data_IF_060609268640
#
_entry.id   IF_060609268640
#
_cell.length_a   1.000
_cell.length_b   1.000
_cell.length_c   1.000
_cell.angle_alpha   90.00
_cell.angle_beta   90.00
_cell.angle_gamma   90.00
#
_symmetry.space_group_name_H-M   'P 1'
#
loop_
_entity.id
_entity.type
_entity.pdbx_description
1 polymer ?
#
# COMPACT_ATOMS: atom_id res chain seq x y z
N UNK A 1 45.01 -30.18 17.74
CA UNK A 1 44.60 -29.42 18.97
C UNK A 1 44.69 -28.21 18.84
N UNK A 2 45.53 -26.65 18.17
CA UNK A 2 44.82 -25.01 18.28
C UNK A 2 43.69 -25.21 17.08
N UNK A 3 42.91 -25.65 16.71
CA UNK A 3 41.36 -25.17 16.08
C UNK A 3 40.73 -25.60 17.01
N UNK A 4 40.50 -26.58 17.77
CA UNK A 4 39.23 -26.49 18.38
C UNK A 4 38.78 -25.58 19.35
N UNK A 5 39.81 -24.52 20.08
CA UNK A 5 40.08 -23.32 20.95
C UNK A 5 39.85 -22.16 20.63
N UNK A 6 39.90 -22.04 19.49
CA UNK A 6 39.63 -20.51 18.68
C UNK A 6 37.49 -20.73 18.16
N UNK A 7 37.16 -22.20 18.07
CA UNK A 7 36.02 -22.35 18.13
C UNK A 7 35.03 -22.16 18.91
N UNK A 8 35.79 -22.33 20.09
CA UNK A 8 35.19 -21.87 21.45
C UNK A 8 34.90 -20.55 21.99
N UNK A 9 35.75 -19.59 21.42
CA UNK A 9 35.34 -18.52 21.94
C UNK A 9 35.08 -17.62 20.64
N UNK A 10 34.55 -18.06 18.99
CA UNK A 10 33.18 -17.39 18.34
C UNK A 10 32.63 -17.48 18.78
N UNK A 11 32.06 -18.97 19.16
CA UNK A 11 30.73 -19.66 19.85
C UNK A 11 29.97 -18.64 20.97
N UNK A 12 30.73 -18.32 22.17
CA UNK A 12 30.97 -17.69 23.12
C UNK A 12 31.06 -16.08 22.93
N UNK A 13 31.65 -15.45 21.88
CA UNK A 13 31.36 -13.84 21.86
C UNK A 13 29.68 -13.87 21.11
N UNK A 14 29.61 -15.04 20.25
CA UNK A 14 28.24 -14.81 19.11
C UNK A 14 26.77 -14.89 20.57
N UNK A 15 27.04 -15.24 21.71
CA UNK A 15 26.05 -16.10 22.63
C UNK A 15 26.52 -14.32 23.54
N UNK A 16 27.14 -14.48 24.00
CA UNK A 16 27.46 -12.45 24.57
C UNK A 16 27.18 -11.66 24.14
N UNK A 17 26.68 -11.46 22.44
CA UNK A 17 26.70 -10.21 21.65
C UNK A 17 24.94 -10.49 21.62
N UNK A 18 24.29 -11.51 21.97
CA UNK A 18 22.85 -12.25 21.83
C UNK A 18 21.94 -11.69 23.14
N UNK A 19 23.21 -11.18 24.18
CA UNK A 19 22.80 -11.33 25.27
C UNK A 19 22.46 -9.57 25.85
N UNK A 20 22.71 -8.61 25.09
CA UNK A 20 23.52 -7.11 25.82
C UNK A 20 22.52 -6.31 24.65
N UNK A 21 21.06 -6.47 24.05
CA UNK A 21 20.32 -5.84 23.51
C UNK A 21 18.58 -5.94 23.77
N UNK A 22 18.69 -6.83 25.43
CA UNK A 22 17.02 -7.03 25.60
C UNK A 22 17.47 -6.44 26.86
N UNK A 23 17.39 -4.83 26.90
CA UNK A 23 16.37 -4.16 27.77
C UNK A 23 16.12 -2.78 27.31
N UNK A 24 15.79 -3.18 25.49
CA UNK A 24 14.46 -1.90 25.84
C UNK A 24 13.53 -2.27 26.45
N UNK A 25 12.41 -1.95 27.24
CA UNK A 25 11.60 -2.08 27.47
C UNK A 25 10.62 -2.47 26.37
N UNK A 26 9.92 -3.23 25.79
CA UNK A 26 8.67 -3.28 24.94
C UNK A 26 8.00 -2.01 25.26
N UNK A 27 7.45 -1.14 25.13
CA UNK A 27 6.70 -0.25 25.26
C UNK A 27 5.36 -1.11 24.57
N UNK A 28 5.21 -2.31 25.03
CA UNK A 28 3.73 -2.54 25.02
C UNK A 28 3.06 -0.72 25.93
N UNK A 29 2.72 -0.05 24.77
CA UNK A 29 1.98 1.02 25.24
C UNK A 29 0.54 0.32 25.82
N UNK A 30 0.27 0.11 27.08
CA UNK A 30 -0.43 0.03 27.94
C UNK A 30 -1.18 1.75 27.44
N UNK A 31 -2.61 1.45 26.93
CA UNK A 31 -3.46 2.21 26.54
C UNK A 31 -2.81 3.62 27.18
N UNK A 32 -2.15 4.14 26.56
CA UNK A 32 -1.85 5.66 27.41
C UNK A 32 -2.56 6.42 27.78
N UNK A 33 -3.24 6.40 28.82
CA UNK A 33 -3.98 7.34 29.76
C UNK A 33 -3.53 8.78 29.72
N UNK A 34 -3.73 9.42 28.22
CA UNK A 34 -3.14 10.49 27.79
C UNK A 34 -4.62 11.47 27.88
N UNK A 35 -5.03 11.86 29.24
CA UNK A 35 -5.57 12.80 29.24
C UNK A 35 -6.28 13.55 28.54
N UNK A 36 -7.04 12.80 27.66
CA UNK A 36 -8.52 13.68 26.89
C UNK A 36 -9.85 13.14 27.35
N UNK A 37 -9.91 14.12 28.29
CA UNK A 37 -11.58 13.95 29.09
C UNK A 37 -12.11 14.79 27.85
N UNK A 38 -13.41 13.49 27.89
CA UNK A 38 -14.70 13.24 26.69
C UNK A 38 -15.34 14.16 27.75
N UNK A 39 -16.79 14.71 27.27
CA UNK A 39 -17.27 14.77 25.82
C UNK A 39 -16.07 15.70 25.31
N UNK A 40 -16.13 15.31 23.56
CA UNK A 40 -15.49 16.03 22.60
C UNK A 40 -16.50 16.57 21.40
N UNK A 41 -16.50 17.89 21.50
CA UNK A 41 -17.12 18.38 20.09
C UNK A 41 -16.35 18.28 18.99
N UNK A 42 -16.62 18.03 17.90
CA UNK A 42 -16.07 18.28 16.61
C UNK A 42 -16.95 19.16 15.74
N UNK A 43 -16.50 19.65 14.32
CA UNK A 43 -17.10 20.09 13.23
C UNK A 43 -16.80 18.72 11.93
N UNK A 44 -18.08 17.77 11.49
CA UNK A 44 -18.03 17.15 10.83
C UNK A 44 -17.97 17.42 9.51
N UNK A 45 -17.55 16.89 7.92
CA UNK A 45 -17.09 17.27 6.78
C UNK A 45 -18.50 17.89 6.29
N UNK A 46 -20.01 17.46 6.79
CA UNK A 46 -21.00 18.10 6.45
C UNK A 46 -21.48 18.97 7.52
N UNK A 47 -20.54 20.11 7.81
CA UNK A 47 -20.78 21.36 8.75
C UNK A 47 -21.73 20.93 10.30
N UNK A 48 -21.99 20.11 10.35
CA UNK A 48 -22.45 19.51 11.99
C UNK A 48 -21.94 19.58 12.86
N UNK A 49 -21.85 20.29 14.20
CA UNK A 49 -20.98 19.91 15.58
C UNK A 49 -22.13 19.01 16.21
N UNK A 50 -20.98 17.91 16.46
CA UNK A 50 -20.88 16.57 16.85
C UNK A 50 -19.92 16.06 18.02
N UNK A 51 -21.00 15.92 18.65
CA UNK A 51 -20.77 15.60 20.68
C UNK A 51 -20.24 14.15 20.46
N UNK A 52 -18.87 13.74 20.66
CA UNK A 52 -18.46 12.40 20.85
C UNK A 52 -18.75 12.18 22.80
N UNK A 53 -19.56 11.31 23.92
CA UNK A 53 -19.33 11.24 24.61
C UNK A 53 -18.43 10.04 25.38
N UNK A 54 -17.98 9.11 24.29
CA UNK A 54 -17.13 7.84 24.40
C UNK A 54 -16.35 7.39 23.30
N UNK A 55 -15.36 6.75 23.19
CA UNK A 55 -14.72 5.78 22.08
C UNK A 55 -14.58 4.64 22.54
N UNK A 56 -15.14 3.76 23.90
CA UNK A 56 -15.08 2.69 24.23
C UNK A 56 -15.35 1.59 22.71
N UNK A 57 -16.36 1.92 22.30
CA UNK A 57 -16.97 0.84 21.47
C UNK A 57 -17.31 1.66 19.88
N UNK A 58 -16.40 1.60 18.90
CA UNK A 58 -16.25 2.68 17.82
C UNK A 58 -16.80 1.53 16.52
N UNK A 59 -17.63 1.80 15.92
CA UNK A 59 -18.26 0.94 14.52
C UNK A 59 -17.89 2.22 13.45
N UNK A 60 -17.36 1.99 12.42
CA UNK A 60 -16.92 2.15 11.13
C UNK A 60 -17.50 1.68 9.66
N UNK A 61 -18.15 2.44 9.39
CA UNK A 61 -18.57 2.53 8.18
C UNK A 61 -17.89 2.39 6.87
N UNK A 62 -16.88 2.78 7.15
CA UNK A 62 -15.85 2.91 5.38
C UNK A 62 -14.27 2.35 5.77
N UNK A 63 -13.45 1.59 5.20
CA UNK A 63 -12.17 1.30 4.94
C UNK A 63 -10.90 1.78 5.31
N UNK A 64 -11.24 2.40 4.40
CA UNK A 64 -10.31 4.23 5.05
C UNK A 64 -10.35 4.43 6.24
N UNK A 65 -11.87 5.08 6.68
CA UNK A 65 -11.57 5.48 8.14
C UNK A 65 -11.24 4.28 9.17
N UNK A 66 -11.50 2.83 8.97
CA UNK A 66 -11.43 2.00 9.64
C UNK A 66 -9.72 2.07 10.01
N UNK A 67 -8.85 2.26 8.54
CA UNK A 67 -7.73 2.09 8.39
C UNK A 67 -7.12 3.24 9.31
N UNK A 68 -7.61 4.30 8.96
CA UNK A 68 -7.13 5.23 10.41
C UNK A 68 -7.29 5.10 11.87
N UNK A 69 -8.09 4.86 12.03
CA UNK A 69 -8.77 4.48 13.33
C UNK A 69 -7.81 3.26 14.29
N UNK A 70 -7.11 2.25 13.05
CA UNK A 70 -6.42 1.30 13.86
C UNK A 70 -5.09 1.95 13.73
N UNK A 71 -4.38 3.04 12.74
CA UNK A 71 -3.31 3.29 12.65
C UNK A 71 -3.22 4.50 13.48
N UNK A 72 -4.38 5.04 14.30
CA UNK A 72 -4.23 6.00 15.82
C UNK A 72 -3.94 4.99 17.04
N UNK A 73 -3.96 3.65 17.00
CA UNK A 73 -4.33 3.01 18.07
C UNK A 73 -5.42 2.43 19.15
N UNK A 74 -6.67 2.78 18.27
CA UNK A 74 -7.49 2.49 18.61
C UNK A 74 -8.72 0.98 18.15
N UNK A 75 -7.79 0.09 16.96
CA UNK A 75 -8.39 -0.87 16.40
C UNK A 75 -8.86 -1.73 17.80
N UNK A 76 -8.48 -1.90 18.95
CA UNK A 76 -9.49 -2.64 20.26
C UNK A 76 -10.54 -2.26 20.28
N UNK A 77 -10.91 -0.82 20.10
CA UNK A 77 -12.40 -0.23 20.30
C UNK A 77 -12.84 -0.52 18.90
N UNK A 78 -12.54 -1.41 18.32
CA UNK A 78 -13.79 -1.49 16.92
C UNK A 78 -14.39 -2.76 17.45
N UNK A 79 -15.94 -2.32 17.64
CA UNK A 79 -16.62 -3.38 17.17
C UNK A 79 -17.89 -3.69 16.45
N UNK A 80 -17.81 -2.89 15.31
CA UNK A 80 -18.36 -2.82 13.93
C UNK A 80 -17.53 -2.20 12.87
N UNK A 81 -17.33 -3.36 11.58
CA UNK A 81 -16.74 -2.84 10.43
C UNK A 81 -17.49 -2.76 8.89
N UNK A 82 -17.29 -1.87 8.27
CA UNK A 82 -18.01 -2.40 6.85
C UNK A 82 -17.15 -3.26 5.76
N UNK A 83 -17.72 -3.91 4.91
CA UNK A 83 -17.13 -5.29 4.21
C UNK A 83 -16.52 -4.50 3.15
N UNK A 84 -15.76 -2.98 2.83
CA UNK A 84 -14.94 -2.69 2.82
C UNK A 84 -13.53 -2.42 3.32
N UNK A 85 -13.63 -2.68 4.68
CA UNK A 85 -12.50 -3.15 5.28
C UNK A 85 -11.83 -4.12 5.35
N UNK A 86 -10.48 -3.87 4.34
CA UNK A 86 -10.00 -5.05 4.18
C UNK A 86 -8.62 -5.39 4.82
N UNK A 87 -8.30 -3.74 5.12
CA UNK A 87 -6.80 -3.66 6.56
C UNK A 87 -7.23 -3.18 7.72
N UNK A 88 -6.09 -3.28 8.68
CA UNK A 88 -5.67 -4.18 9.17
C UNK A 88 -6.47 -5.83 8.45
N UNK A 89 -5.47 -6.70 8.20
CA UNK A 89 -6.30 -7.86 7.73
C UNK A 89 -6.95 -9.01 8.90
N UNK A 90 -6.06 -8.68 10.28
CA UNK A 90 -6.56 -9.34 11.65
C UNK A 90 -7.77 -8.60 12.12
N UNK A 91 -8.28 -7.83 11.47
CA UNK A 91 -9.38 -7.17 11.95
C UNK A 91 -10.44 -8.19 11.48
N UNK A 92 -10.96 -8.33 10.25
CA UNK A 92 -11.26 -9.28 9.54
C UNK A 92 -12.44 -10.73 10.05
N UNK A 93 -11.03 -10.83 11.32
CA UNK A 93 -11.88 -12.30 11.74
C UNK A 93 -11.99 -11.92 13.17
N UNK A 94 -11.69 -10.87 13.95
CA UNK A 94 -12.20 -10.22 15.53
C UNK A 94 -13.55 -9.61 15.20
N UNK A 95 -13.78 -8.18 14.16
CA UNK A 95 -14.99 -7.65 13.98
C UNK A 95 -16.08 -8.15 13.58
N UNK A 96 -17.35 -8.14 13.77
CA UNK A 96 -18.56 -8.33 13.23
C UNK A 96 -18.47 -7.24 11.93
N UNK A 97 -18.81 -7.68 11.07
CA UNK A 97 -19.52 -6.65 9.59
C UNK A 97 -20.68 -6.22 10.26
N UNK A 98 -20.73 -4.47 9.28
CA UNK A 98 -22.01 -3.95 10.11
C UNK A 98 -22.38 -3.15 8.68
N UNK A 99 -22.21 -4.29 7.50
CA UNK A 99 -23.19 -3.72 6.08
C UNK A 99 -21.63 -3.68 5.14
N UNK A 100 -22.35 -2.40 3.47
CA UNK A 100 -21.35 -2.19 3.13
C UNK A 100 -21.42 -0.41 3.25
N UNK A 101 -20.63 -0.10 2.97
CA UNK A 101 -20.54 2.14 3.10
C UNK A 101 -21.69 1.89 1.60
N UNK A 102 -21.85 1.70 1.05
CA UNK A 102 -22.56 2.44 -0.40
C UNK A 102 -24.26 1.82 0.13
N UNK A 103 -24.57 0.95 0.95
CA UNK A 103 -26.38 0.47 0.76
C UNK A 103 -26.20 -0.19 2.85
N UNK A 104 -25.94 0.91 3.80
CA UNK A 104 -25.67 0.54 5.05
C UNK A 104 -27.42 0.27 5.56
N UNK A 105 -27.39 -0.08 6.68
CA UNK A 105 -28.64 -0.36 7.16
C UNK A 105 -28.68 0.34 8.95
N UNK A 106 -29.48 0.49 9.87
CA UNK A 106 -29.60 0.61 11.15
C UNK A 106 -29.01 -0.39 11.86
N UNK A 107 -29.94 -1.55 11.75
CA UNK A 107 -30.14 -2.61 12.39
C UNK A 107 -28.42 -3.36 12.61
N UNK A 108 -27.84 -3.61 11.70
CA UNK A 108 -26.09 -4.03 11.76
C UNK A 108 -25.46 -3.26 12.43
N UNK A 109 -25.80 -2.06 12.78
CA UNK A 109 -24.67 -0.74 13.26
C UNK A 109 -25.47 -0.63 14.91
N UNK A 110 -26.76 -0.90 14.57
CA UNK A 110 -27.21 -0.48 16.45
C UNK A 110 -26.83 -2.26 17.03
N UNK A 111 -27.06 -3.11 16.29
CA UNK A 111 -26.75 -4.19 17.08
C UNK A 111 -25.35 -4.45 17.61
N UNK A 112 -23.99 -3.90 17.35
CA UNK A 112 -23.21 -3.89 17.47
C UNK A 112 -23.01 -2.49 19.10
N UNK A 113 -23.95 -1.73 19.39
CA UNK A 113 -24.10 -0.72 20.09
C UNK A 113 -23.15 -0.20 20.38
N UNK A 114 -22.41 1.01 18.91
CA UNK A 114 -21.55 1.75 19.30
C UNK A 114 -21.58 2.60 20.01
N UNK A 115 -20.60 3.26 20.73
CA UNK A 115 -20.60 4.87 21.42
C UNK A 115 -20.51 6.06 20.53
N UNK A 116 -19.91 5.69 19.08
CA UNK A 116 -19.73 6.52 18.37
C UNK A 116 -19.83 5.54 16.64
N UNK A 117 -20.16 6.17 15.57
CA UNK A 117 -20.27 5.81 14.42
C UNK A 117 -19.27 6.51 13.47
N UNK A 118 -18.39 6.12 12.73
CA UNK A 118 -18.04 7.40 11.77
C UNK A 118 -18.31 6.56 10.45
N UNK A 119 -18.20 7.55 9.50
CA UNK A 119 -18.50 7.44 8.03
C UNK A 119 -18.05 8.31 7.11
N UNK A 120 -17.78 8.10 5.85
CA UNK A 120 -17.76 9.09 4.77
C UNK A 120 -18.44 10.00 4.12
N UNK A 121 -18.52 10.90 3.49
CA UNK A 121 -19.58 11.55 2.70
C UNK A 121 -20.39 10.85 1.61
N UNK A 122 -19.14 9.92 1.19
CA UNK A 122 -20.19 8.87 0.20
C UNK A 122 -21.01 7.57 0.66
N UNK A 123 -21.29 7.28 2.08
CA UNK A 123 -21.64 6.24 3.11
C UNK A 123 -23.46 6.80 2.44
N UNK A 124 -24.14 5.82 2.17
CA UNK A 124 -25.75 5.83 2.17
C UNK A 124 -26.47 4.46 2.71
N UNK A 125 -27.78 5.08 2.43
CA UNK A 125 -28.10 5.63 2.19
C UNK A 125 -28.32 6.70 3.83
N UNK A 126 -28.27 8.08 3.72
CA UNK A 126 -28.46 9.44 4.11
C UNK A 126 -29.44 9.50 5.55
N UNK A 127 -30.54 8.58 5.15
CA UNK A 127 -31.35 8.54 6.38
C UNK A 127 -30.95 7.56 7.70
N UNK A 128 -29.78 6.33 7.47
CA UNK A 128 -29.45 5.86 8.10
C UNK A 128 -28.84 6.56 9.11
N UNK A 129 -28.01 7.90 9.12
CA UNK A 129 -27.42 8.53 9.78
C UNK A 129 -28.18 9.16 10.43
N UNK A 130 -29.54 9.35 10.04
CA UNK A 130 -30.66 10.41 11.00
C UNK A 130 -31.42 9.65 11.87
N UNK A 131 -31.14 8.30 11.75
CA UNK A 131 -31.75 7.31 12.70
C UNK A 131 -31.09 6.76 13.26
N UNK A 132 -29.81 6.78 13.20
CA UNK A 132 -28.85 6.36 14.51
C UNK A 132 -28.47 7.76 15.56
N UNK A 133 -28.68 8.39 14.39
CA UNK A 133 -28.88 10.12 15.93
C UNK A 133 -30.25 9.70 16.63
N UNK A 134 -31.26 9.58 16.21
CA UNK A 134 -32.72 9.33 16.69
C UNK A 134 -32.13 7.81 18.22
N UNK A 135 -31.44 7.43 18.02
CA UNK A 135 -30.66 6.24 19.15
C UNK A 135 -29.97 6.85 20.07
N UNK A 136 -29.67 8.13 19.60
CA UNK A 136 -28.29 9.11 20.75
C UNK A 136 -26.98 8.59 20.33
N UNK A 137 -26.64 7.86 19.17
CA UNK A 137 -25.54 7.55 18.52
C UNK A 137 -24.84 8.56 17.41
N UNK A 138 -23.60 9.23 18.35
CA UNK A 138 -23.16 9.98 17.37
C UNK A 138 -22.42 9.39 16.40
N UNK A 139 -22.73 10.61 14.97
CA UNK A 139 -22.36 10.06 13.73
C UNK A 139 -21.35 10.72 13.51
N UNK A 140 -20.31 10.66 12.96
CA UNK A 140 -19.12 11.54 12.42
C UNK A 140 -18.82 11.31 10.61
N UNK A 141 -18.93 11.94 10.05
CA UNK A 141 -19.03 12.40 8.12
C UNK A 141 -17.59 12.97 8.30
N UNK A 142 -16.67 11.67 7.67
CA UNK A 142 -15.12 12.47 7.55
C UNK A 142 -14.93 12.55 5.52
N UNK A 143 -14.54 13.45 5.19
CA UNK A 143 -14.79 13.92 3.29
C UNK A 143 -13.74 12.85 3.01
N UNK A 144 -14.59 12.99 1.77
CA UNK A 144 -14.55 11.86 0.77
C UNK A 144 -14.63 12.51 -0.89
N UNK A 145 -14.09 13.65 -0.80
CA UNK A 145 -14.52 14.06 -1.90
C UNK A 145 -13.23 14.40 -2.85
N UNK A 146 -13.13 14.28 -4.08
CA UNK A 146 -11.74 13.97 -4.89
C UNK A 146 -11.23 15.48 -5.01
N UNK A 147 -12.58 16.64 -4.66
CA UNK A 147 -11.78 18.08 -5.45
C UNK A 147 -10.39 18.24 -4.26
N UNK A 148 -9.89 17.40 -3.30
CA UNK A 148 -8.50 17.85 -2.30
C UNK A 148 -7.45 16.86 -3.42
N UNK A 149 -7.84 15.70 -4.11
CA UNK A 149 -6.74 15.23 -4.81
C UNK A 149 -6.35 13.96 -3.65
N UNK A 150 -4.55 13.70 -3.95
CA UNK A 150 -4.08 12.76 -3.19
C UNK A 150 -3.86 13.38 -1.74
N UNK A 151 -3.87 14.11 -1.79
CA UNK A 151 -3.58 14.78 -0.18
C UNK A 151 -5.30 14.56 0.74
N UNK A 152 -5.71 14.12 -0.06
CA UNK A 152 -7.33 13.81 1.10
C UNK A 152 -6.80 13.12 2.53
N UNK A 153 -6.10 12.20 2.15
CA UNK A 153 -6.03 11.17 3.75
C UNK A 153 -5.43 12.36 4.75
N UNK A 154 -4.73 13.38 4.44
CA UNK A 154 -4.24 14.18 5.61
C UNK A 154 -5.59 15.07 5.97
N UNK A 155 -6.53 15.34 5.88
CA UNK A 155 -8.06 15.89 6.18
C UNK A 155 -8.80 14.95 6.87
N UNK A 156 -8.89 13.84 6.20
CA UNK A 156 -9.55 12.64 6.67
C UNK A 156 -8.02 12.30 8.14
N UNK A 157 -7.25 12.03 8.51
CA UNK A 157 -6.60 11.90 9.56
C UNK A 157 -6.37 12.86 10.63
N UNK A 158 -6.79 13.63 10.23
CA UNK A 158 -7.07 15.16 11.54
C UNK A 158 -8.16 15.12 12.03
N UNK A 159 -9.19 14.95 11.02
CA UNK A 159 -10.37 14.95 11.69
C UNK A 159 -10.69 13.41 12.49
N UNK A 160 -10.29 12.23 11.98
CA UNK A 160 -10.64 10.96 12.94
C UNK A 160 -9.97 11.30 14.27
N UNK A 161 -8.41 11.89 13.97
CA UNK A 161 -7.70 12.14 15.48
C UNK A 161 -8.02 12.99 16.39
N UNK A 162 -9.23 14.57 15.90
CA UNK A 162 -9.91 15.13 16.53
C UNK A 162 -11.09 14.33 17.15
N UNK A 163 -11.76 13.83 16.39
CA UNK A 163 -12.73 12.91 16.74
C UNK A 163 -12.13 11.71 18.12
N UNK A 164 -11.26 11.42 17.73
CA UNK A 164 -10.51 10.30 18.70
C UNK A 164 -10.19 10.87 19.96
N UNK A 165 -9.96 12.24 20.23
CA UNK A 165 -9.12 12.66 21.26
C UNK A 165 -7.50 12.58 21.15
N UNK A 166 -7.10 12.42 20.18
CA UNK A 166 -5.59 12.21 20.23
C UNK A 166 -5.04 13.13 18.55
N UNK A 167 -5.11 14.61 18.97
CA UNK A 167 -4.30 15.06 17.58
C UNK A 167 -3.50 15.13 17.65
N UNK A 168 -2.44 15.51 18.76
CA UNK A 168 -1.01 14.96 18.82
C UNK A 168 -0.50 13.46 17.86
N UNK A 169 -0.90 12.72 18.33
CA UNK A 169 -1.04 11.29 17.39
C UNK A 169 -1.16 11.56 16.06
N UNK A 170 -2.71 12.28 15.70
CA UNK A 170 -3.16 12.47 14.72
C UNK A 170 -2.11 13.22 13.62
N UNK A 171 -1.28 14.70 14.21
CA UNK A 171 -0.47 15.30 13.71
C UNK A 171 0.93 14.33 12.93
N UNK A 172 1.25 13.30 13.73
CA UNK A 172 2.40 12.73 13.45
C UNK A 172 2.02 11.69 12.51
N UNK A 173 1.21 10.99 12.29
CA UNK A 173 0.53 10.18 11.43
C UNK A 173 0.19 11.11 10.28
N UNK A 174 -0.67 12.39 10.08
CA UNK A 174 -0.30 13.13 8.92
C UNK A 174 1.15 13.33 8.49
N UNK A 175 1.68 13.80 9.43
CA UNK A 175 3.35 13.64 8.70
C UNK A 175 4.13 13.12 8.06
N UNK A 176 3.73 11.63 8.54
CA UNK A 176 4.13 10.47 8.08
C UNK A 176 3.61 10.10 6.66
N UNK A 177 2.40 9.86 6.22
CA UNK A 177 1.31 10.13 5.25
C UNK A 177 1.71 11.15 4.03
N UNK A 178 1.96 12.21 4.23
CA UNK A 178 2.70 13.47 3.34
C UNK A 178 4.01 13.27 2.70
N UNK A 179 4.36 12.83 4.27
CA UNK A 179 5.82 12.45 3.49
C UNK A 179 6.24 11.42 2.55
N UNK A 180 5.31 10.04 2.96
CA UNK A 180 5.53 9.35 1.93
C UNK A 180 4.92 9.72 0.48
N UNK A 181 3.63 10.27 0.10
CA UNK A 181 3.14 11.07 -0.52
C UNK A 181 4.24 11.71 -1.40
N UNK A 182 4.99 13.15 -0.85
CA UNK A 182 6.37 13.27 -1.28
C UNK A 182 7.33 12.59 -1.82
N UNK A 183 7.12 11.12 -1.36
CA UNK A 183 8.27 10.36 -1.88
C UNK A 183 7.74 10.08 -3.28
N UNK A 184 6.73 9.55 -3.57
CA UNK A 184 5.83 9.06 -4.50
C UNK A 184 6.37 10.29 -5.84
N UNK A 185 5.90 11.31 -5.47
CA UNK A 185 6.26 12.54 -5.90
C UNK A 185 7.42 12.78 -6.75
N UNK A 186 8.67 12.61 -5.70
CA UNK A 186 10.04 12.83 -5.99
C UNK A 186 10.15 11.53 -6.72
N UNK A 187 10.76 10.89 -6.58
CA UNK A 187 10.81 9.21 -7.33
C UNK A 187 10.55 9.37 -8.65
N UNK A 188 9.23 9.76 -9.27
CA UNK A 188 9.25 9.64 -10.51
C UNK A 188 9.36 11.09 -10.90
N UNK A 189 10.13 12.28 -10.59
CA UNK A 189 10.17 13.48 -10.55
C UNK A 189 11.67 13.44 -11.70
N UNK A 190 12.21 12.10 -11.77
CA UNK A 190 13.28 12.50 -13.12
C UNK A 190 12.90 11.13 -13.98
N UNK A 191 11.75 10.81 -14.22
CA UNK A 191 11.53 10.09 -15.56
C UNK A 191 10.95 10.84 -16.36
N UNK A 192 11.27 10.53 -17.63
CA UNK A 192 11.07 11.00 -19.28
C UNK A 192 9.67 10.37 -19.83
N UNK A 193 9.24 8.82 -19.52
CA UNK A 193 8.12 8.47 -20.41
C UNK A 193 7.14 9.02 -19.44
N UNK A 194 6.19 8.91 -19.87
CA UNK A 194 4.28 9.38 -19.35
C UNK A 194 3.80 8.51 -19.79
N UNK A 195 3.68 7.45 -19.16
CA UNK A 195 2.82 5.87 -19.15
C UNK A 195 1.75 5.66 -19.45
N UNK A 196 0.78 5.83 -20.55
CA UNK A 196 -0.37 5.77 -20.50
C UNK A 196 -1.61 4.99 -19.70
N UNK A 197 -2.28 5.39 -18.63
CA UNK A 197 -3.16 4.16 -17.50
C UNK A 197 -4.17 4.33 -17.96
N UNK A 198 -4.81 3.01 -17.73
CA UNK A 198 -6.37 2.51 -17.37
C UNK A 198 -6.65 2.33 -16.19
N UNK A 199 -7.48 3.10 -15.74
CA UNK A 199 -8.24 2.46 -14.37
C UNK A 199 -9.47 1.85 -14.82
N UNK A 200 -9.74 0.45 -14.69
CA UNK A 200 -10.49 -0.19 -15.09
C UNK A 200 -11.14 -1.14 -14.11
N UNK A 201 -12.87 -0.83 -13.05
CA UNK A 201 -13.36 -1.48 -12.13
C UNK A 201 -14.22 -2.39 -13.34
N UNK A 202 -13.96 -3.67 -12.82
CA UNK A 202 -15.32 -4.90 -13.45
C UNK A 202 -16.20 -4.92 -12.31
N UNK A 203 -17.07 -5.56 -12.48
CA UNK A 203 -18.55 -5.97 -11.60
C UNK A 203 -19.05 -7.41 -12.64
N UNK A 204 -19.00 -8.64 -11.99
CA UNK A 204 -18.88 -9.58 -13.44
C UNK A 204 -18.48 -9.56 -14.36
N UNK A 205 -19.39 -10.04 -15.93
CA UNK A 205 -18.91 -9.90 -16.94
C UNK A 205 -19.93 -8.53 -17.62
N UNK A 206 -20.59 -7.46 -17.17
CA UNK A 206 -21.23 -6.84 -17.21
C UNK A 206 -21.11 -5.03 -17.58
N UNK A 207 -20.63 -5.45 -16.16
CA UNK A 207 -20.23 -3.77 -15.35
C UNK A 207 -18.82 -3.48 -15.61
N UNK A 208 -18.46 -2.56 -16.36
CA UNK A 208 -17.17 -1.91 -16.66
C UNK A 208 -17.03 -0.69 -16.44
N UNK A 209 -16.38 0.45 -15.66
CA UNK A 209 -16.36 1.84 -15.40
C UNK A 209 -14.84 1.70 -15.45
N UNK A 210 -14.82 3.41 -16.39
CA UNK A 210 -13.10 3.81 -16.07
C UNK A 210 -13.34 4.88 -15.62
N UNK A 211 -12.00 5.17 -14.63
CA UNK A 211 -11.76 6.57 -14.27
C UNK A 211 -11.74 7.61 -15.36
N UNK A 212 -12.04 8.88 -14.56
CA UNK A 212 -11.72 10.02 -15.36
C UNK A 212 -11.33 11.14 -14.43
N UNK A 213 -11.23 12.33 -14.96
CA UNK A 213 -11.22 13.76 -13.88
C UNK A 213 -11.90 13.46 -12.36
N UNK A 214 -11.67 14.34 -11.48
CA UNK A 214 -12.18 13.89 -10.04
C UNK A 214 -12.79 12.47 -10.32
N UNK A 215 -11.98 11.86 -10.22
CA UNK A 215 -11.88 10.64 -8.95
C UNK A 215 -10.25 10.18 -8.62
N UNK A 216 -9.89 9.45 -7.23
CA UNK A 216 -9.18 8.70 -6.59
C UNK A 216 -8.02 8.30 -7.62
N UNK A 217 -8.52 7.63 -8.64
CA UNK A 217 -7.90 6.99 -9.62
C UNK A 217 -7.07 8.33 -10.50
N UNK A 218 -7.39 9.08 -10.85
CA UNK A 218 -6.87 9.78 -11.80
C UNK A 218 -6.03 10.58 -10.50
N UNK A 219 -6.03 10.93 -9.51
CA UNK A 219 -5.30 11.70 -8.45
C UNK A 219 -3.78 10.57 -8.02
N UNK A 220 -4.44 9.20 -8.22
CA UNK A 220 -3.19 8.50 -8.01
C UNK A 220 -2.27 8.43 -9.39
N UNK A 221 -3.15 8.41 -10.58
CA UNK A 221 -1.99 7.94 -12.08
C UNK A 221 -1.76 9.48 -11.72
N UNK A 222 -1.93 10.74 -11.42
CA UNK A 222 -0.92 11.81 -11.73
C UNK A 222 -0.20 12.21 -10.98
N UNK A 223 -0.01 11.08 -9.91
CA UNK A 223 1.01 11.58 -8.92
C UNK A 223 1.71 10.74 -9.30
N UNK A 224 1.80 9.65 -10.08
CA UNK A 224 2.93 8.92 -10.17
C UNK A 224 3.38 9.10 -12.18
N UNK A 225 3.13 10.51 -12.28
CA UNK A 225 3.85 10.92 -13.63
C UNK A 225 3.19 9.78 -14.76
N UNK A 226 1.48 9.49 -14.65
CA UNK A 226 1.24 8.59 -15.34
C UNK A 226 0.00 9.46 -16.19
N UNK A 227 -0.43 9.22 -17.58
CA UNK A 227 -1.83 9.92 -18.04
C UNK A 227 -3.11 9.08 -17.85
N UNK A 228 -3.72 8.87 -17.20
CA UNK A 228 -5.26 8.65 -16.74
C UNK A 228 -5.72 8.83 -18.28
N UNK A 229 -5.84 7.81 -19.38
CA UNK A 229 -6.02 7.50 -20.76
C UNK A 229 -8.00 7.97 -20.58
N UNK A 230 -8.47 7.73 -19.81
CA UNK A 230 -9.99 8.53 -19.48
C UNK A 230 -10.17 9.46 -19.01
N UNK A 231 -9.42 10.24 -18.52
CA UNK A 231 -9.43 11.66 -17.95
C UNK A 231 -9.12 12.12 -19.60
N UNK A 232 -7.99 11.63 -20.41
CA UNK A 232 -7.47 12.45 -21.29
C UNK A 232 -8.52 12.29 -22.32
N UNK A 233 -9.69 11.44 -22.44
CA UNK A 233 -10.90 11.42 -23.33
C UNK A 233 -12.09 11.93 -22.52
N UNK A 234 -11.90 13.06 -21.75
CA UNK A 234 -13.00 13.34 -21.75
C UNK A 234 -13.99 13.03 -19.95
N UNK A 235 -13.24 11.62 -19.91
CA UNK A 235 -14.28 11.40 -18.69
C UNK A 235 -14.07 12.18 -17.66
N UNK A 236 -15.59 12.37 -16.85
CA UNK A 236 -15.63 12.81 -15.52
C UNK A 236 -16.35 12.08 -14.70
N UNK A 237 -15.85 12.01 -13.40
CA UNK A 237 -16.13 10.85 -12.56
C UNK A 237 -15.74 8.96 -12.94
N UNK A 238 -16.08 8.59 -12.38
CA UNK A 238 -16.80 6.85 -13.19
C UNK A 238 -17.69 6.55 -14.19
N UNK A 239 -17.21 6.24 -15.27
CA UNK A 239 -18.61 6.03 -16.40
C UNK A 239 -18.10 4.52 -16.94
N UNK A 240 -19.41 4.21 -17.54
CA UNK A 240 -19.31 3.26 -18.04
C UNK A 240 -18.16 3.35 -19.59
N UNK A 241 -17.65 1.96 -19.62
CA UNK A 241 -16.35 2.00 -20.68
C UNK A 241 -17.10 1.96 -22.35
N UNK A 242 -16.77 2.84 -23.09
CA UNK A 242 -17.32 3.28 -24.36
C UNK A 242 -16.10 3.15 -25.19
N UNK A 243 -16.23 2.17 -26.15
CA UNK A 243 -15.96 2.06 -27.61
C UNK A 243 -14.94 3.31 -27.74
N UNK A 244 -15.29 4.73 -27.63
CA UNK A 244 -14.75 6.30 -27.92
C UNK A 244 -13.59 6.29 -26.90
N UNK A 245 -13.66 5.67 -25.92
CA UNK A 245 -12.37 5.54 -25.12
C UNK A 245 -11.62 4.43 -24.86
N UNK A 246 -12.44 3.35 -25.32
CA UNK A 246 -11.11 2.18 -25.72
C UNK A 246 -10.68 2.20 -27.20
N UNK A 247 -10.75 2.71 -28.03
CA UNK A 247 -10.20 3.33 -29.29
C UNK A 247 -9.08 4.34 -29.26
N UNK A 248 -9.48 5.14 -28.33
CA UNK A 248 -8.48 6.51 -27.88
C UNK A 248 -7.60 6.40 -26.81
N UNK A 249 -8.05 5.15 -26.17
CA UNK A 249 -6.85 5.14 -24.80
C UNK A 249 -6.08 4.60 -25.46
N UNK A 250 -5.82 3.67 -25.60
CA UNK A 250 -4.66 2.57 -26.61
C UNK A 250 -3.45 2.26 -25.13
N UNK A 251 -4.29 1.90 -23.38
CA UNK A 251 -3.05 1.82 -22.44
C UNK A 251 -1.96 1.30 -22.67
N UNK A 252 -1.14 1.49 -22.21
CA UNK A 252 0.21 0.87 -22.10
C UNK A 252 0.08 -0.02 -20.42
N UNK A 253 -0.68 0.33 -19.87
CA UNK A 253 -1.14 -0.19 -18.14
C UNK A 253 -2.37 -0.37 -18.38
N UNK A 254 -3.35 -1.44 -17.80
CA UNK A 254 -4.37 -1.44 -17.14
C UNK A 254 -4.60 -1.64 -15.71
N UNK A 255 -4.75 -0.45 -14.40
CA UNK A 255 -4.90 -0.95 -13.19
C UNK A 255 -6.28 -1.13 -13.02
N UNK A 256 -6.17 -1.90 -11.82
CA UNK A 256 -7.89 -3.07 -11.95
C UNK A 256 -7.59 -3.45 -9.89
N UNK A 257 -8.92 -3.49 -9.56
CA UNK A 257 -9.41 -4.42 -8.47
C UNK A 257 -9.22 -5.34 -8.25
N UNK A 258 -8.68 -6.28 -7.41
CA UNK A 258 -8.38 -7.83 -6.91
C UNK A 258 -9.97 -7.79 -6.97
N UNK A 259 -10.79 -7.28 -6.53
CA UNK A 259 -12.18 -7.71 -6.48
C UNK A 259 -12.93 -7.42 -7.65
N UNK A 260 -12.24 -7.00 -8.42
CA UNK A 260 -12.66 -6.80 -10.35
C UNK A 260 -12.13 -8.28 -11.03
N UNK A 261 -11.27 -8.23 -10.85
CA UNK A 261 -10.75 -9.94 -11.33
C UNK A 261 -10.87 -10.85 -11.00
N UNK A 262 -11.68 -11.19 -9.05
CA UNK A 262 -12.01 -12.04 -8.92
C UNK A 262 -13.44 -12.25 -9.30
N UNK A 263 -13.97 -11.35 -9.42
CA UNK A 263 -15.86 -10.95 -9.92
C UNK A 263 -15.48 -11.59 -11.47
N UNK A 264 -15.13 -10.79 -12.30
CA UNK A 264 -14.96 -11.68 -13.55
C UNK A 264 -14.74 -13.21 -13.61
N UNK A 265 -14.28 -13.63 -12.98
CA UNK A 265 -14.06 -14.74 -12.71
C UNK A 265 -12.46 -15.33 -13.28
N UNK A 266 -11.64 -14.75 -13.28
CA UNK A 266 -9.54 -14.71 -13.33
C UNK A 266 -8.87 -13.54 -14.04
N UNK A 267 -8.04 -13.21 -14.18
CA UNK A 267 -7.39 -12.33 -15.07
C UNK A 267 -7.72 -13.20 -16.56
N UNK A 268 -8.02 -13.87 -16.60
CA UNK A 268 -8.13 -14.72 -18.28
C UNK A 268 -9.60 -14.13 -18.57
N UNK A 269 -10.23 -14.13 -17.80
CA UNK A 269 -11.54 -13.82 -17.87
C UNK A 269 -11.31 -12.29 -18.17
N UNK A 270 -10.87 -11.44 -17.69
CA UNK A 270 -10.43 -10.34 -17.84
C UNK A 270 -10.23 -9.70 -19.11
N UNK A 271 -9.07 -10.79 -19.67
CA UNK A 271 -8.19 -10.54 -21.04
C UNK A 271 -9.44 -10.85 -22.14
N UNK A 272 -10.60 -11.52 -21.73
CA UNK A 272 -12.13 -12.23 -22.61
C UNK A 272 -12.38 -10.94 -22.52
N UNK A 273 -12.92 -9.95 -21.85
CA UNK A 273 -13.86 -8.50 -22.02
C UNK A 273 -13.44 -8.17 -22.93
N UNK A 274 -14.54 -7.44 -23.80
CA UNK A 274 -14.51 -6.39 -25.02
C UNK A 274 -13.55 -5.13 -24.69
N UNK A 275 -12.41 -5.23 -25.79
CA UNK A 275 -11.86 -4.12 -26.06
C UNK A 275 -10.23 -4.41 -24.89
N UNK A 276 -10.67 -5.25 -24.10
CA UNK A 276 -9.37 -5.44 -22.72
C UNK A 276 -8.06 -6.26 -23.98
N UNK A 277 -8.47 -7.36 -24.32
CA UNK A 277 -7.73 -8.19 -25.15
C UNK A 277 -6.49 -7.63 -26.15
N UNK A 278 -7.00 -6.57 -27.06
CA UNK A 278 -6.78 -5.64 -27.69
C UNK A 278 -5.57 -4.69 -27.70
N UNK A 279 -5.68 -4.58 -26.61
CA UNK A 279 -4.47 -3.23 -25.88
C UNK A 279 -3.27 -3.77 -25.82
N UNK A 280 -2.26 -3.10 -25.54
CA UNK A 280 -0.81 -2.70 -25.40
C UNK A 280 -0.98 -3.67 -24.05
N UNK A 281 -1.61 -3.07 -23.11
CA UNK A 281 -1.72 -3.39 -21.90
C UNK A 281 -2.04 -5.06 -22.06
N UNK A 282 -3.07 -5.77 -22.14
CA UNK A 282 -2.94 -7.09 -22.05
C UNK A 282 -2.11 -7.52 -23.25
N UNK A 283 -1.68 -7.56 -24.06
CA UNK A 283 -0.84 -8.02 -25.14
C UNK A 283 0.57 -7.79 -24.34
N UNK A 284 0.88 -6.99 -23.13
CA UNK A 284 2.52 -7.35 -22.79
C UNK A 284 2.65 -7.81 -21.23
N UNK A 285 1.60 -8.16 -20.85
CA UNK A 285 1.05 -8.33 -19.80
C UNK A 285 1.07 -7.53 -18.11
N UNK A 286 0.75 -6.39 -18.63
CA UNK A 286 0.87 -4.98 -18.09
C UNK A 286 -0.54 -4.72 -17.85
N UNK A 287 -1.55 -5.71 -17.38
CA UNK A 287 -2.65 -5.63 -16.43
C UNK A 287 -2.34 -5.87 -14.68
N UNK A 288 -2.11 -4.67 -14.08
CA UNK A 288 -1.54 -4.67 -12.70
C UNK A 288 -3.04 -4.61 -11.85
N UNK A 289 -2.78 -5.33 -10.96
CA UNK A 289 -4.10 -5.99 -9.61
C UNK A 289 -3.87 -5.45 -8.65
N UNK A 290 -4.30 -4.79 -7.75
CA UNK A 290 -3.71 -3.97 -6.51
C UNK A 290 -5.38 -4.49 -4.99
N UNK A 291 -5.12 -4.51 -4.33
CA UNK A 291 -6.42 -4.75 -3.27
C UNK A 291 -6.90 -3.60 -3.54
N UNK A 292 -8.37 -3.34 -2.98
CA UNK A 292 -9.10 -2.58 -3.62
C UNK A 292 -8.83 -1.18 -2.67
N UNK A 293 -8.90 -1.48 -1.50
CA UNK A 293 -8.60 -0.56 -0.30
C UNK A 293 -7.14 0.20 -0.08
N UNK A 294 -6.39 -0.67 -0.46
CA UNK A 294 -4.91 -0.50 -0.81
C UNK A 294 -4.67 0.66 -2.02
N UNK A 295 -5.25 0.45 -2.94
CA UNK A 295 -4.88 0.88 -4.51
C UNK A 295 -5.83 2.62 -4.26
N UNK A 296 -6.95 2.61 -3.72
CA UNK A 296 -8.13 3.38 -4.09
C UNK A 296 -8.66 3.85 -2.72
N UNK A 297 -8.37 3.40 -1.77
CA UNK A 297 -9.21 3.82 -0.35
C UNK A 297 -8.97 5.45 0.30
N UNK A 298 -7.33 5.98 -0.39
CA UNK A 298 -7.15 7.58 0.28
C UNK A 298 -6.79 7.35 1.37
N UNK A 299 -6.03 6.39 1.89
CA UNK A 299 -6.31 6.51 3.48
C UNK A 299 -4.61 6.66 4.13
N UNK A 300 -4.21 5.81 4.96
CA UNK A 300 -2.80 5.79 6.13
C UNK A 300 -1.78 5.26 4.54
N UNK A 301 -1.89 4.33 3.96
CA UNK A 301 -1.30 3.63 3.00
C UNK A 301 -0.88 4.64 1.31
N UNK A 302 -1.38 5.47 1.32
CA UNK A 302 -1.56 6.11 0.50
C UNK A 302 -0.67 6.22 -0.68
N UNK A 303 0.59 6.95 -0.11
CA UNK A 303 1.85 7.47 -0.16
C UNK A 303 2.45 5.89 -0.81
N UNK A 304 2.33 4.67 -0.03
CA UNK A 304 2.69 3.90 -0.70
C UNK A 304 2.58 2.88 -1.73
N UNK A 305 0.77 3.24 -1.63
CA UNK A 305 0.24 3.05 -3.07
C UNK A 305 0.50 3.56 -4.51
N UNK A 306 0.71 4.91 -4.25
CA UNK A 306 1.55 5.89 -5.42
C UNK A 306 2.93 4.79 -5.66
N UNK A 307 3.71 4.80 -4.69
CA UNK A 307 4.90 3.89 -5.28
C UNK A 307 4.78 3.11 -5.48
N UNK A 308 4.04 1.98 -5.17
CA UNK A 308 3.62 0.76 -5.74
C UNK A 308 3.09 0.72 -7.12
N UNK A 309 2.43 1.73 -7.42
CA UNK A 309 1.96 2.22 -8.60
C UNK A 309 3.29 2.30 -9.90
N UNK A 310 3.78 3.44 -9.55
CA UNK A 310 5.24 4.25 -9.79
C UNK A 310 6.43 2.71 -10.03
N UNK A 311 6.85 2.11 -9.25
CA UNK A 311 7.66 1.11 -9.43
C UNK A 311 7.19 0.24 -10.55
N UNK A 312 5.83 -0.26 -11.39
CA UNK A 312 5.08 -1.36 -12.13
C UNK A 312 5.33 -0.01 -13.33
N UNK A 313 5.15 1.02 -13.24
CA UNK A 313 4.58 1.68 -14.59
C UNK A 313 6.45 2.74 -15.16
N UNK A 314 6.66 2.72 -14.43
CA UNK A 314 8.52 3.41 -14.72
C UNK A 314 9.63 2.47 -14.05
N UNK A 315 9.86 1.69 -14.92
CA UNK A 315 10.85 0.71 -15.17
C UNK A 315 11.99 0.73 -15.20
N UNK A 316 12.39 2.82 -15.51
CA UNK A 316 13.06 2.90 -15.21
C UNK A 316 13.78 4.24 -14.87
N UNK A 317 12.64 4.16 -13.06
CA UNK A 317 12.89 5.31 -12.17
C UNK A 317 14.03 5.00 -11.01
N UNK A 318 14.43 6.00 -10.56
CA UNK A 318 15.38 5.70 -9.55
C UNK A 318 15.46 6.46 -8.41
N UNK A 319 15.87 5.38 -7.28
CA UNK A 319 15.21 5.21 -6.04
C UNK A 319 15.44 6.44 -5.08
N UNK A 320 16.37 7.53 -6.39
CA UNK A 320 17.39 8.59 -4.86
C UNK A 320 16.53 9.69 -4.39
N UNK A 321 16.05 8.79 -3.30
CA UNK A 321 14.94 9.63 -2.28
C UNK A 321 16.76 10.58 -1.26
N UNK A 322 16.46 11.62 -1.11
CA UNK A 322 17.57 12.25 -0.05
C UNK A 322 17.07 12.23 1.00
N UNK A 323 17.09 10.85 1.69
CA UNK A 323 16.81 10.27 2.50
C UNK A 323 17.64 9.01 3.57
N UNK A 324 17.91 8.80 4.75
CA UNK A 324 19.28 8.01 5.48
C UNK A 324 18.50 6.36 5.02
N UNK A 325 19.32 5.88 4.50
CA UNK A 325 18.58 4.53 3.52
C UNK A 325 19.73 3.62 4.44
N UNK A 326 19.33 2.10 4.84
CA UNK A 326 17.55 1.88 5.11
C UNK A 326 16.66 2.53 5.40
N UNK A 327 15.61 2.54 4.78
CA UNK A 327 14.75 3.60 5.54
C UNK A 327 13.94 2.41 6.24
N UNK A 328 14.23 2.23 7.70
CA UNK A 328 13.09 1.36 8.37
C UNK A 328 12.40 2.34 9.53
N UNK A 329 11.01 2.01 8.88
CA UNK A 329 10.11 2.87 9.56
C UNK A 329 9.44 1.00 10.92
N UNK A 330 8.87 1.47 11.70
CA UNK A 330 7.59 0.56 12.88
C UNK A 330 6.38 1.63 12.13
N UNK A 331 5.63 0.92 11.59
CA UNK A 331 4.16 1.17 11.60
C UNK A 331 3.74 1.16 12.93
N UNK A 332 2.81 1.78 13.59
CA UNK A 332 1.88 1.95 14.51
C UNK A 332 1.40 0.82 14.89
N UNK A 333 1.19 -0.33 13.96
CA UNK A 333 1.06 -1.53 14.51
C UNK A 333 1.87 -2.39 15.23
N UNK A 334 3.38 -1.82 15.23
CA UNK A 334 4.66 -2.72 15.67
C UNK A 334 5.42 -3.42 14.50
N UNK A 335 4.60 -3.45 13.52
CA UNK A 335 5.37 -4.01 12.32
C UNK A 335 6.26 -3.46 11.42
N UNK A 336 7.60 -3.70 11.49
CA UNK A 336 8.65 -3.14 11.07
C UNK A 336 8.63 -3.10 9.31
N UNK A 337 8.52 -2.07 9.09
CA UNK A 337 8.42 -1.70 7.77
C UNK A 337 9.99 -1.19 6.79
N UNK A 338 10.50 -2.05 6.16
CA UNK A 338 11.22 -1.69 5.35
C UNK A 338 11.46 -1.03 4.32
N UNK A 339 11.63 -0.13 3.69
CA UNK A 339 11.18 0.33 2.49
C UNK A 339 12.90 0.43 2.52
N UNK A 340 13.17 -0.88 1.52
CA UNK A 340 15.00 -0.93 0.52
C UNK A 340 14.12 -0.39 -0.44
N UNK A 341 15.76 0.50 -1.11
CA UNK A 341 15.88 0.10 -2.54
C UNK A 341 15.60 -1.28 -3.24
N UNK A 342 15.43 -1.47 -4.25
CA UNK A 342 15.86 -2.47 -4.73
C UNK A 342 17.29 -2.82 -4.83
N UNK A 343 18.19 -3.68 -4.17
CA UNK A 343 19.23 -3.85 -4.00
C UNK A 343 20.09 -3.52 -5.40
N UNK A 344 20.62 -2.57 -6.04
CA UNK A 344 21.60 -2.88 -7.47
C UNK A 344 22.24 -4.24 -7.33
N UNK A 345 21.47 -5.00 -8.80
CA UNK A 345 21.92 -5.92 -9.32
C UNK A 345 22.91 -5.54 -10.50
N UNK A 346 24.12 -6.39 -9.96
CA UNK A 346 25.38 -6.31 -10.82
C UNK A 346 25.62 -7.65 -11.21
N UNK A 347 25.48 -8.14 -12.29
CA UNK A 347 26.47 -9.31 -13.40
C UNK A 347 27.87 -9.12 -13.25
N UNK A 348 28.43 -10.18 -13.23
CA UNK A 348 29.94 -9.99 -13.22
C UNK A 348 29.94 -10.46 -14.77
N UNK A 349 29.23 -10.93 -15.65
CA UNK A 349 29.34 -10.76 -17.54
C UNK A 349 28.13 -11.15 -17.72
N UNK A 350 28.22 -10.58 -19.14
CA UNK A 350 27.20 -10.16 -19.96
C UNK A 350 26.02 -11.18 -20.21
N UNK A 351 26.41 -12.53 -19.90
CA UNK A 351 25.50 -13.71 -20.11
C UNK A 351 24.61 -13.59 -19.18
N UNK A 352 24.92 -13.79 -17.84
CA UNK A 352 24.71 -13.63 -16.33
C UNK A 352 23.63 -12.48 -16.27
N UNK A 353 24.18 -11.33 -16.89
CA UNK A 353 23.82 -10.23 -16.97
C UNK A 353 22.45 -10.14 -17.66
N UNK A 354 22.17 -10.88 -19.16
CA UNK A 354 20.66 -11.27 -19.93
C UNK A 354 20.24 -11.95 -19.69
N UNK A 355 21.08 -13.23 -19.22
CA UNK A 355 19.65 -13.84 -18.34
C UNK A 355 19.05 -13.37 -17.15
N UNK A 356 19.31 -12.47 -16.23
CA UNK A 356 19.22 -12.03 -14.83
C UNK A 356 18.16 -10.93 -15.61
N UNK A 357 18.36 -10.51 -16.52
CA UNK A 357 17.16 -9.29 -17.30
C UNK A 357 16.03 -10.01 -18.35
N UNK A 358 15.90 -11.14 -18.31
CA UNK A 358 15.33 -12.37 -19.02
C UNK A 358 14.14 -12.70 -17.62
N UNK A 359 14.62 -12.92 -16.73
CA UNK A 359 14.28 -13.39 -15.47
C UNK A 359 13.38 -11.74 -15.07
N UNK A 360 13.21 -10.76 -15.84
CA UNK A 360 12.44 -9.69 -15.10
C UNK A 360 13.29 -8.80 -13.89
N UNK A 361 14.42 -9.10 -13.68
CA UNK A 361 15.46 -8.49 -13.12
C UNK A 361 16.32 -6.98 -13.18
N UNK A 362 15.68 -5.81 -12.83
CA UNK A 362 17.12 -4.53 -13.18
C UNK A 362 18.09 -4.70 -12.98
N UNK A 363 19.26 -5.36 -13.50
CA UNK A 363 20.58 -5.45 -13.09
C UNK A 363 21.32 -4.50 -14.60
N UNK A 364 22.79 -4.53 -13.85
CA UNK A 364 23.76 -3.73 -14.46
C UNK A 364 24.99 -4.52 -14.57
N UNK A 365 25.95 -4.69 -16.09
CA UNK A 365 27.21 -5.06 -15.48
C UNK A 365 28.30 -4.46 -14.73
N UNK A 366 29.03 -5.23 -13.97
CA UNK A 366 29.81 -5.12 -13.07
C UNK A 366 31.18 -4.54 -13.67
N UNK A 367 31.06 -3.46 -13.68
CA UNK A 367 32.55 -2.31 -14.09
C UNK A 367 33.04 -1.87 -12.37
N UNK A 368 32.16 -1.01 -11.46
CA UNK A 368 32.37 -0.26 -10.32
C UNK A 368 30.93 -1.08 -9.72
N UNK A 369 31.53 -1.64 -8.48
CA UNK A 369 30.49 -1.78 -7.62
C UNK A 369 30.11 -0.96 -6.46
N UNK A 370 29.01 -0.43 -6.11
CA UNK A 370 28.81 0.49 -5.58
C UNK A 370 28.25 -0.71 -3.79
N UNK A 371 28.61 0.41 -2.62
CA UNK A 371 28.58 0.09 -1.66
C UNK A 371 26.69 -0.21 -1.59
N UNK A 372 26.68 -1.58 -0.70
CA UNK A 372 25.56 -2.22 -1.03
C UNK A 372 24.79 -3.03 -1.62
N UNK A 373 25.50 -2.43 -3.07
CA UNK A 373 25.13 -3.60 -4.38
C UNK A 373 24.97 -5.10 -3.58
N UNK A 374 23.86 -6.28 -4.62
CA UNK A 374 24.07 -7.50 -4.75
C UNK A 374 24.51 -7.52 -6.14
N UNK A 375 25.77 -8.51 -6.31
CA UNK A 375 26.68 -8.87 -7.32
C UNK A 375 26.18 -10.73 -7.66
N UNK A 376 25.40 -10.79 -8.44
CA UNK A 376 25.69 -12.17 -8.90
C UNK A 376 27.09 -12.26 -9.93
N UNK A 377 27.63 -13.58 -9.29
CA UNK A 377 28.49 -13.99 -9.71
C UNK A 377 28.82 -15.49 -10.40
N UNK A 378 29.39 -16.05 -11.32
CA UNK A 378 29.09 -17.52 -11.83
C UNK A 378 30.55 -17.95 -10.71
N UNK A 379 30.75 -19.18 -10.80
CA UNK A 379 31.98 -19.97 -9.93
C UNK A 379 33.07 -19.32 -10.56
N UNK A 380 32.87 -19.17 -11.96
CA UNK A 380 34.30 -18.80 -12.71
C UNK A 380 34.57 -17.30 -12.49
N UNK A 381 34.06 -16.59 -11.94
CA UNK A 381 34.02 -15.17 -11.58
C UNK A 381 35.22 -14.78 -10.69
N UNK A 382 35.89 -14.13 -10.66
CA UNK A 382 36.53 -13.32 -9.12
C UNK A 382 35.78 -12.96 -7.89
N UNK A 383 34.64 -13.43 -7.59
CA UNK A 383 33.49 -13.67 -6.44
C UNK A 383 33.97 -13.14 -5.15
N UNK A 384 35.24 -14.09 -4.63
CA UNK A 384 35.88 -14.10 -3.60
C UNK A 384 36.76 -12.92 -3.38
N UNK A 385 37.31 -12.40 -4.01
CA UNK A 385 38.18 -10.87 -4.27
C UNK A 385 36.80 -9.70 -3.84
N UNK A 386 35.78 -10.05 -4.45
CA UNK A 386 34.58 -8.87 -4.16
C UNK A 386 33.93 -9.00 -2.68
N UNK A 387 33.69 -10.57 -2.02
CA UNK A 387 33.57 -11.00 -0.93
C UNK A 387 34.32 -9.93 0.43
N UNK A 388 35.37 -10.57 0.13
CA UNK A 388 36.66 -9.81 0.64
C UNK A 388 36.88 -8.02 0.82
N UNK A 389 36.16 -7.61 -0.17
CA UNK A 389 36.44 -6.21 -0.11
C UNK A 389 34.67 -5.97 0.21
N UNK A 390 34.22 -6.71 0.86
CA UNK A 390 33.17 -6.07 1.59
C UNK A 390 31.87 -6.32 0.63
N UNK A 391 31.43 -6.62 -0.51
CA UNK A 391 30.29 -6.64 -1.15
C UNK A 391 29.18 -8.04 -0.99
N UNK A 392 28.13 -8.00 -1.35
CA UNK A 392 27.41 -8.85 -1.05
C UNK A 392 27.20 -9.80 -2.27
N UNK A 393 27.97 -11.43 -2.24
CA UNK A 393 28.13 -11.51 -3.98
C UNK A 393 26.86 -12.72 -3.68
N UNK A 394 26.04 -13.18 -4.47
CA UNK A 394 25.62 -14.13 -4.79
C UNK A 394 26.60 -15.13 -6.10
N UNK A 395 26.73 -16.64 -5.47
CA UNK A 395 27.41 -17.08 -6.52
C UNK A 395 26.43 -18.73 -7.00
N UNK A 396 26.70 -18.39 -8.39
CA UNK A 396 25.93 -19.23 -9.53
C UNK A 396 26.99 -20.26 -9.97
N UNK A 397 26.44 -21.38 -10.16
CA UNK A 397 27.51 -22.49 -10.79
C UNK A 397 27.23 -22.17 -11.93
N UNK A 398 26.05 -22.26 -12.76
CA UNK A 398 26.24 -21.70 -14.69
C UNK A 398 25.07 -21.05 -14.90
N UNK A 399 25.06 -19.83 -15.80
CA UNK A 399 24.50 -18.97 -16.24
C UNK A 399 23.16 -19.29 -17.07
N UNK A 400 23.26 -20.35 -17.58
CA UNK A 400 22.77 -21.27 -18.05
C UNK A 400 21.32 -21.82 -17.06
N UNK A 401 21.30 -21.77 -15.91
CA UNK A 401 20.21 -22.58 -14.88
C UNK A 401 19.60 -21.25 -13.70
N UNK A 402 18.44 -21.00 -14.76
CA UNK A 402 17.24 -20.18 -14.55
C UNK A 402 16.58 -20.72 -13.28
N UNK A 403 16.52 -21.71 -12.92
CA UNK A 403 16.37 -21.89 -11.57
C UNK A 403 16.79 -21.45 -10.47
N UNK A 404 17.91 -22.10 -10.38
CA UNK A 404 19.51 -21.66 -9.48
C UNK A 404 19.45 -20.14 -9.41
N UNK A 405 19.42 -19.28 -10.55
CA UNK A 405 19.23 -17.61 -10.66
C UNK A 405 18.67 -17.24 -9.79
N UNK A 406 17.30 -16.82 -9.99
CA UNK A 406 15.84 -17.38 -9.56
C UNK A 406 15.83 -17.04 -8.24
N UNK A 407 16.13 -18.79 -7.48
CA UNK A 407 16.39 -19.38 -6.18
C UNK A 407 17.28 -18.57 -5.65
N UNK A 408 18.32 -18.08 -6.03
CA UNK A 408 19.70 -16.95 -5.94
C UNK A 408 19.05 -15.48 -5.63
N UNK A 409 18.29 -14.66 -6.09
CA UNK A 409 17.39 -13.86 -5.79
C UNK A 409 16.26 -13.73 -5.32
N UNK A 410 15.65 -14.60 -4.76
CA UNK A 410 14.96 -15.09 -3.58
C UNK A 410 13.37 -14.36 -3.56
N UNK A 411 13.04 -14.11 -5.27
CA UNK A 411 11.59 -13.40 -5.14
C UNK A 411 10.76 -14.06 -5.76
N UNK A 412 9.48 -14.46 -5.40
CA UNK A 412 8.23 -14.75 -5.83
C UNK A 412 7.91 -13.72 -6.98
N UNK A 413 7.54 -13.98 -8.22
CA UNK A 413 7.59 -13.72 -9.60
C UNK A 413 6.95 -12.14 -9.79
N UNK A 414 7.38 -11.24 -10.18
CA UNK A 414 6.82 -10.29 -10.91
C UNK A 414 5.62 -9.50 -10.42
N UNK A 415 5.82 -8.58 -9.93
CA UNK A 415 4.61 -8.10 -9.01
C UNK A 415 4.17 -7.53 -7.26
N UNK A 416 5.33 -8.11 -7.10
CA UNK A 416 5.38 -7.43 -5.28
C UNK A 416 6.66 -6.60 -5.04
N UNK A 417 5.54 -5.45 -4.79
CA UNK A 417 6.25 -4.18 -4.19
C UNK A 417 6.83 -4.37 -3.16
N UNK A 418 7.65 -4.04 -3.01
CA UNK A 418 8.82 -3.57 -1.60
C UNK A 418 7.89 -3.35 -0.74
N UNK A 419 7.23 -4.44 0.20
CA UNK A 419 6.70 -4.40 1.63
C UNK A 419 6.99 -5.70 2.29
N UNK A 420 8.36 -5.72 2.00
CA UNK A 420 8.05 -7.19 2.68
C UNK A 420 7.59 -7.27 4.16
N UNK A 421 6.89 -8.04 4.04
CA UNK A 421 6.43 -8.90 5.21
C UNK A 421 7.54 -9.89 5.61
N UNK A 422 8.02 -9.93 7.07
CA UNK A 422 8.68 -10.83 7.66
C UNK A 422 7.33 -11.50 8.71
N UNK A 423 6.71 -12.38 8.21
CA UNK A 423 5.82 -13.44 9.40
C UNK A 423 6.80 -13.83 10.02
N UNK A 424 6.51 -13.39 11.20
CA UNK A 424 7.28 -14.73 12.06
C UNK A 424 6.47 -15.94 12.40
N UNK A 425 7.11 -17.17 12.38
CA UNK A 425 7.21 -18.09 13.09
C UNK A 425 8.28 -19.01 12.55
#
# INVERSE_FOLDING_TARGET
MIRQLKLRHWLLMVIALSLLVFTNPLHHSQAQDGGTTFPITITDATGNEVTIESIDAIASGSGDVTEIIAALGFEDNLVGIDISSTYPEDLLDRIPEIGFARRLAVEPIAAVNPSVFFCTETCSPASVFDQLRALNIPVVIIPDNSDRGIELPLEKITMVAAALGVPEEGETLRTQVAREIEWAKTAVANVTEEPTILFLYVRGRTLQLVSGTNTPAYDLIATVDGIDVGAAAGVVGYMPLSAEVMLNAYPEYIVMFQGSVDSAGGLDKVRELPGVGDTPAAQNDHILVFDDQFILGMSTRTGLAALALAAQVHPTMTWEMDMPYPYHYTDMTGIEVLVATPVELYATDETLLTTVQELGFHAKILDTPVEGSLIIATQSADWASLREAGYTVVVVSDTADIPEIAAALGVPGRGEALIARRATN
#
